data_IF_257407137330
#
_entry.id   IF_257407137330
#
_cell.length_a   1.000
_cell.length_b   1.000
_cell.length_c   1.000
_cell.angle_alpha   90.00
_cell.angle_beta   90.00
_cell.angle_gamma   90.00
#
_symmetry.space_group_name_H-M   'P 1'
#
loop_
_entity.id
_entity.type
_entity.pdbx_description
1 polymer ?
#
# COMPACT_ATOMS: atom_id res chain seq x y z
N UNK A 1 -4.03 2.37 -27.54
CA UNK A 1 -3.55 1.94 -28.51
C UNK A 1 -2.89 0.46 -27.52
N UNK A 2 -3.32 -0.72 -27.64
CA UNK A 2 -2.91 -1.72 -26.40
C UNK A 2 -1.41 -1.89 -26.44
N UNK A 3 -0.68 -1.89 -25.25
CA UNK A 3 0.47 -2.53 -25.19
C UNK A 3 0.47 -3.79 -25.39
N UNK A 4 1.23 -4.31 -27.09
CA UNK A 4 1.49 -5.73 -26.35
C UNK A 4 2.15 -6.60 -25.75
N UNK A 5 1.92 -7.47 -25.21
CA UNK A 5 2.42 -8.29 -24.47
C UNK A 5 3.71 -8.79 -25.30
N UNK A 6 5.34 -8.10 -24.91
CA UNK A 6 6.51 -8.27 -25.29
C UNK A 6 6.84 -9.86 -25.39
N UNK A 7 6.60 -10.94 -25.53
CA UNK A 7 6.63 -12.22 -25.26
C UNK A 7 6.83 -12.22 -23.69
N UNK A 8 7.11 -11.72 -22.34
CA UNK A 8 6.94 -12.38 -21.18
C UNK A 8 5.41 -12.74 -21.00
N UNK A 9 5.34 -14.14 -20.67
CA UNK A 9 4.03 -14.57 -20.25
C UNK A 9 3.50 -14.45 -18.73
N UNK A 10 2.34 -13.86 -18.32
CA UNK A 10 1.61 -13.73 -17.15
C UNK A 10 1.68 -15.09 -15.96
N UNK A 11 2.32 -15.30 -15.29
CA UNK A 11 2.71 -16.04 -14.24
C UNK A 11 1.61 -16.21 -12.92
N UNK A 12 0.52 -17.46 -12.57
CA UNK A 12 -0.52 -17.21 -11.97
C UNK A 12 -0.30 -17.47 -10.54
N UNK A 13 1.50 -17.99 -10.10
CA UNK A 13 1.46 -17.74 -8.59
C UNK A 13 2.14 -16.39 -8.05
N UNK A 14 2.15 -15.62 -9.29
CA UNK A 14 2.77 -14.60 -8.73
C UNK A 14 1.60 -13.79 -8.45
N UNK A 15 0.47 -13.70 -9.61
CA UNK A 15 -0.27 -12.59 -9.17
C UNK A 15 -0.37 -11.99 -10.08
N UNK A 16 0.24 -12.36 -11.30
CA UNK A 16 0.44 -11.23 -12.45
C UNK A 16 -0.67 -10.76 -13.46
N UNK A 17 -0.97 -9.72 -13.30
CA UNK A 17 -1.98 -9.15 -14.48
C UNK A 17 -1.23 -7.70 -15.14
N UNK A 18 -0.91 -7.74 -16.48
CA UNK A 18 -0.28 -7.14 -17.47
C UNK A 18 -1.41 -5.73 -17.35
N UNK A 19 -1.04 -4.39 -17.45
CA UNK A 19 -2.27 -3.27 -17.78
C UNK A 19 -1.33 -3.29 -19.15
N UNK A 20 -2.88 -3.00 -19.87
CA UNK A 20 -2.50 -2.59 -21.46
C UNK A 20 -2.90 -1.69 -21.84
N UNK A 21 -3.31 -0.64 -20.71
CA UNK A 21 -3.98 0.74 -21.14
C UNK A 21 -3.22 1.87 -20.64
N UNK A 22 -2.76 2.22 -21.51
CA UNK A 22 -2.07 3.80 -21.25
C UNK A 22 -2.63 4.48 -20.84
N UNK A 23 -3.84 5.04 -21.30
CA UNK A 23 -4.39 6.28 -19.91
C UNK A 23 -4.60 6.14 -19.16
N UNK A 24 -4.76 4.70 -18.22
CA UNK A 24 -4.74 4.20 -17.23
C UNK A 24 -3.10 4.23 -16.51
N UNK A 25 -2.69 4.00 -16.95
CA UNK A 25 -1.13 4.20 -17.07
C UNK A 25 -0.17 5.35 -16.52
N UNK A 26 -0.89 6.37 -17.59
CA UNK A 26 -0.58 8.27 -17.21
C UNK A 26 -1.19 8.61 -16.08
N UNK A 27 -2.46 8.52 -15.94
CA UNK A 27 -3.47 8.64 -15.63
C UNK A 27 -3.06 8.85 -13.86
N UNK A 28 -2.56 7.09 -13.46
CA UNK A 28 -2.18 6.84 -12.34
C UNK A 28 -0.55 7.64 -12.06
N UNK A 29 0.54 7.65 -13.20
CA UNK A 29 1.83 8.35 -12.65
C UNK A 29 1.30 10.00 -12.38
N UNK A 30 0.58 10.44 -12.86
CA UNK A 30 -0.58 11.89 -13.08
C UNK A 30 -0.49 12.20 -11.39
N UNK A 31 -1.52 11.18 -11.14
CA UNK A 31 -1.51 11.25 -9.77
C UNK A 31 -0.42 11.54 -8.44
N UNK A 32 0.56 10.85 -8.59
CA UNK A 32 1.72 11.31 -7.87
C UNK A 32 1.79 12.88 -7.89
N UNK A 33 1.68 13.47 -5.99
CA UNK A 33 2.18 15.01 -5.71
C UNK A 33 2.81 15.43 -5.06
N UNK A 34 3.67 14.18 -4.55
CA UNK A 34 4.60 14.37 -3.38
C UNK A 34 6.01 14.39 -3.67
N UNK A 35 6.52 14.14 -4.96
CA UNK A 35 7.58 13.71 -5.57
C UNK A 35 8.70 15.27 -5.32
N UNK A 36 9.49 14.92 -4.76
CA UNK A 36 11.09 15.56 -4.83
C UNK A 36 11.80 15.67 -5.48
N UNK A 37 13.01 16.70 -5.84
CA UNK A 37 14.55 16.68 -6.26
C UNK A 37 15.22 15.00 -6.12
N UNK A 38 15.09 15.06 -4.63
CA UNK A 38 16.13 13.64 -4.19
C UNK A 38 15.06 12.56 -3.71
N UNK A 39 13.63 12.47 -4.13
CA UNK A 39 12.67 10.95 -3.76
C UNK A 39 13.22 10.25 -4.80
N UNK A 40 12.89 9.21 -4.18
CA UNK A 40 12.90 7.48 -4.73
C UNK A 40 11.41 7.26 -5.28
N UNK A 41 11.05 7.34 -6.63
CA UNK A 41 10.08 6.63 -6.73
C UNK A 41 10.37 4.89 -7.19
N UNK A 42 9.62 4.63 -6.40
CA UNK A 42 9.84 2.65 -6.01
C UNK A 42 8.54 2.19 -6.40
N UNK A 43 8.78 1.64 -8.12
CA UNK A 43 7.87 0.84 -8.19
C UNK A 43 7.97 -0.54 -8.31
N UNK A 44 6.65 -1.38 -7.57
CA UNK A 44 6.88 -2.74 -6.89
C UNK A 44 6.06 -3.35 -7.74
N UNK A 45 6.52 -4.51 -8.83
CA UNK A 45 6.25 -5.43 -10.10
C UNK A 45 5.94 -4.51 -11.05
N UNK A 46 6.87 -4.00 -12.05
CA UNK A 46 6.98 -3.47 -13.08
C UNK A 46 6.22 -4.17 -14.20
N UNK A 47 6.30 -5.61 -14.43
CA UNK A 47 6.00 -6.26 -15.32
C UNK A 47 6.51 -6.62 -16.71
N UNK A 48 6.08 -6.14 -17.55
CA UNK A 48 5.86 -5.50 -18.74
C UNK A 48 6.26 -3.75 -19.21
N UNK A 49 6.66 -3.36 -17.74
CA UNK A 49 6.76 -1.59 -18.15
C UNK A 49 5.45 -0.84 -18.09
N UNK A 50 4.27 -1.38 -18.07
CA UNK A 50 3.15 -0.76 -18.76
C UNK A 50 3.20 0.87 -17.53
N UNK A 51 3.62 1.05 -16.32
CA UNK A 51 3.49 2.21 -15.65
C UNK A 51 5.13 2.49 -15.65
N UNK A 52 5.87 1.63 -15.86
CA UNK A 52 7.60 2.13 -15.72
C UNK A 52 7.95 3.12 -16.13
N UNK A 53 7.51 3.04 -17.90
CA UNK A 53 7.67 3.98 -19.31
C UNK A 53 7.12 5.48 -18.84
N UNK A 54 6.08 4.98 -18.36
CA UNK A 54 5.51 6.70 -18.05
C UNK A 54 6.26 7.90 -16.67
N UNK A 55 6.34 6.76 -15.86
CA UNK A 55 7.10 6.68 -14.60
C UNK A 55 8.78 7.48 -14.90
N UNK A 56 9.21 7.09 -15.95
CA UNK A 56 10.74 7.22 -16.27
C UNK A 56 10.31 8.54 -17.33
N UNK A 57 9.46 8.67 -18.10
CA UNK A 57 9.49 9.89 -19.19
C UNK A 57 9.41 10.91 -18.11
N UNK A 58 8.40 10.46 -16.70
CA UNK A 58 8.01 11.75 -16.04
C UNK A 58 9.55 12.30 -14.71
N UNK A 59 9.63 11.43 -14.13
CA UNK A 59 10.65 11.36 -12.97
C UNK A 59 11.93 10.71 -13.38
N UNK A 60 12.41 10.33 -14.31
CA UNK A 60 13.84 10.46 -14.66
C UNK A 60 14.67 8.94 -14.35
N UNK A 61 15.31 9.54 -13.80
CA UNK A 61 16.82 8.90 -13.04
C UNK A 61 15.77 8.55 -11.43
N UNK A 62 15.09 9.16 -11.04
CA UNK A 62 14.39 8.82 -9.68
C UNK A 62 13.66 7.71 -9.48
N UNK A 63 13.10 6.86 -10.70
CA UNK A 63 12.49 5.34 -10.68
C UNK A 63 13.46 4.53 -10.41
N UNK A 64 13.34 3.88 -9.72
CA UNK A 64 13.70 2.00 -8.96
C UNK A 64 12.60 1.21 -9.66
N UNK A 65 12.34 0.61 -10.56
CA UNK A 65 11.66 -0.86 -10.56
C UNK A 65 12.22 -2.07 -10.06
N UNK A 66 11.38 -2.52 -8.93
CA UNK A 66 11.64 -3.93 -8.08
C UNK A 66 10.62 -4.74 -8.77
N UNK A 67 11.51 -5.73 -9.31
CA UNK A 67 10.86 -7.11 -10.27
C UNK A 67 11.10 -8.31 -9.83
N UNK A 68 10.63 -9.68 -9.52
CA UNK A 68 10.45 -10.84 -8.83
C UNK A 68 11.12 -11.64 -9.99
N UNK A 69 10.28 -11.69 -11.25
CA UNK A 69 10.06 -12.48 -12.25
C UNK A 69 11.61 -11.83 -13.19
N UNK A 70 12.51 -13.04 -13.19
CA UNK A 70 13.28 -12.77 -14.23
C UNK A 70 13.21 -12.59 -15.57
N UNK A 71 12.12 -13.14 -15.95
CA UNK A 71 11.73 -12.65 -17.59
C UNK A 71 11.37 -11.68 -17.95
N UNK A 72 10.84 -11.26 -16.51
CA UNK A 72 10.27 -8.83 -16.73
C UNK A 72 11.18 -8.34 -16.52
N UNK A 73 12.38 -8.75 -15.18
CA UNK A 73 13.77 -8.74 -15.28
C UNK A 73 14.66 -8.07 -16.68
N UNK A 74 14.78 -9.21 -17.28
CA UNK A 74 15.51 -9.24 -18.50
C UNK A 74 14.70 -8.44 -19.39
N UNK A 75 13.31 -8.64 -20.04
CA UNK A 75 12.89 -7.55 -21.12
C UNK A 75 13.18 -6.21 -20.54
N UNK A 76 13.00 -5.83 -18.88
CA UNK A 76 13.16 -4.12 -18.68
C UNK A 76 14.30 -3.82 -19.01
N UNK A 77 15.57 -4.66 -18.91
CA UNK A 77 16.94 -3.85 -19.08
C UNK A 77 17.41 -4.02 -20.44
N UNK A 78 16.45 -4.66 -21.06
CA UNK A 78 16.56 -4.07 -22.74
C UNK A 78 15.61 -3.08 -23.16
N UNK A 79 14.91 -2.47 -22.66
CA UNK A 79 14.19 -1.56 -23.14
C UNK A 79 14.68 -0.44 -23.15
N UNK A 80 14.54 0.30 -24.50
CA UNK A 80 15.28 1.55 -24.77
C UNK A 80 15.19 3.03 -23.82
N UNK A 81 14.20 2.76 -23.20
CA UNK A 81 13.66 3.77 -21.99
C UNK A 81 13.61 4.23 -20.61
N UNK A 82 14.39 2.76 -20.50
CA UNK A 82 14.53 2.99 -18.92
C UNK A 82 16.34 2.74 -18.49
N UNK A 83 17.54 2.63 -17.96
CA UNK A 83 18.85 2.23 -17.63
C UNK A 83 18.72 0.87 -16.84
N UNK A 84 19.50 0.24 -17.08
CA UNK A 84 19.38 -1.17 -17.02
C UNK A 84 19.93 -1.60 -15.15
N UNK A 85 20.36 -0.45 -14.68
CA UNK A 85 20.40 0.19 -13.05
C UNK A 85 19.46 0.36 -12.34
N UNK A 86 18.35 0.99 -13.24
CA UNK A 86 16.95 1.31 -12.59
C UNK A 86 16.60 0.14 -12.29
N UNK A 87 16.87 -1.45 -12.98
CA UNK A 87 15.59 -2.18 -12.58
C UNK A 87 16.64 -3.34 -11.89
N UNK A 88 15.66 -3.36 -10.40
CA UNK A 88 16.65 -4.61 -9.68
C UNK A 88 15.72 -5.79 -9.28
N UNK A 89 16.23 -6.63 -9.82
CA UNK A 89 15.76 -8.24 -9.38
C UNK A 89 15.45 -8.59 -8.12
N UNK A 90 14.32 -8.17 -6.89
CA UNK A 90 14.37 -8.58 -5.83
C UNK A 90 12.93 -8.28 -5.14
N UNK A 91 12.59 -9.34 -4.26
CA UNK A 91 11.63 -9.36 -3.52
C UNK A 91 11.45 -8.02 -2.36
N UNK A 92 10.22 -7.26 -2.54
CA UNK A 92 10.20 -5.70 -2.12
C UNK A 92 9.64 -6.23 -0.75
N UNK A 93 9.12 -7.15 -0.53
CA UNK A 93 8.57 -7.88 0.68
C UNK A 93 9.88 -8.14 1.76
N UNK A 94 10.97 -8.91 1.69
CA UNK A 94 12.49 -9.30 2.03
C UNK A 94 13.24 -7.93 2.04
N UNK A 95 13.01 -6.81 0.74
CA UNK A 95 14.25 -5.66 0.85
C UNK A 95 14.07 -4.95 2.51
N UNK A 96 15.05 -4.57 2.32
CA UNK A 96 15.44 -3.57 3.50
C UNK A 96 15.21 -2.09 3.10
N UNK A 97 14.95 -1.20 3.93
CA UNK A 97 14.92 0.49 3.26
C UNK A 97 16.31 0.64 3.19
N UNK A 98 17.20 0.41 4.43
CA UNK A 98 18.69 0.27 3.82
C UNK A 98 19.22 0.05 2.92
N UNK A 99 18.68 -0.98 2.14
CA UNK A 99 19.14 -1.45 0.92
C UNK A 99 19.01 -0.25 -0.27
N UNK A 100 18.20 0.69 0.36
CA UNK A 100 17.65 1.57 -0.60
C UNK A 100 18.61 2.62 -0.61
N UNK A 101 18.49 3.92 -1.22
CA UNK A 101 19.27 4.72 -0.93
C UNK A 101 19.23 5.57 0.14
N UNK A 102 20.34 6.09 1.11
CA UNK A 102 20.28 6.29 2.78
C UNK A 102 19.51 7.49 2.68
N UNK A 103 19.89 8.78 1.60
CA UNK A 103 18.63 9.47 1.96
C UNK A 103 17.54 9.81 1.01
N UNK A 104 16.72 10.69 1.17
CA UNK A 104 14.88 10.78 -0.02
C UNK A 104 14.03 10.51 0.95
N UNK A 105 12.79 10.92 0.28
CA UNK A 105 12.02 10.39 0.39
C UNK A 105 11.39 9.31 -0.59
N UNK A 106 10.74 7.88 0.20
CA UNK A 106 10.34 6.85 -0.73
C UNK A 106 9.18 7.51 -1.15
N UNK A 107 8.60 7.14 -2.54
CA UNK A 107 7.35 7.01 -3.20
C UNK A 107 6.58 6.18 -3.86
N UNK A 108 6.24 5.28 -3.25
CA UNK A 108 5.87 3.84 -3.90
C UNK A 108 4.62 3.48 -4.71
N UNK A 109 4.65 3.30 -6.03
CA UNK A 109 3.85 3.26 -6.97
C UNK A 109 3.65 1.39 -7.66
N UNK A 110 2.41 1.34 -8.13
CA UNK A 110 2.16 -0.01 -8.91
C UNK A 110 1.24 -0.35 -9.31
N UNK A 111 0.90 -1.50 -10.17
CA UNK A 111 -0.09 -2.63 -9.89
C UNK A 111 0.27 -3.71 -9.37
N UNK A 112 -0.11 -3.18 -7.80
CA UNK A 112 0.18 -4.58 -6.90
C UNK A 112 -0.33 -6.10 -6.95
N UNK A 113 -0.22 -6.99 -7.15
CA UNK A 113 -0.36 -8.46 -6.90
C UNK A 113 -1.10 -8.58 -6.11
N UNK A 114 -2.31 -8.98 -6.50
CA UNK A 114 -3.46 -8.90 -5.34
C UNK A 114 -3.40 -9.99 -4.05
N UNK A 115 -2.72 -11.15 -4.10
CA UNK A 115 -2.50 -11.98 -2.93
C UNK A 115 -1.59 -11.69 -2.08
N UNK A 116 -0.55 -10.41 -2.38
CA UNK A 116 0.46 -9.84 -1.46
C UNK A 116 0.54 -8.11 -1.17
N UNK A 117 -1.03 -7.80 -2.09
CA UNK A 117 -1.57 -6.12 -1.91
C UNK A 117 -1.36 -5.87 -0.41
N UNK A 118 -1.83 -6.65 0.76
CA UNK A 118 -2.11 -6.09 2.16
C UNK A 118 -0.74 -6.01 2.76
N UNK A 119 0.12 -7.05 2.07
CA UNK A 119 1.97 -7.27 3.00
C UNK A 119 2.50 -6.28 2.77
N UNK A 120 2.39 -5.51 1.10
CA UNK A 120 3.15 -4.37 0.62
C UNK A 120 2.45 -3.56 1.19
N UNK A 121 1.06 -3.04 1.78
CA UNK A 121 0.71 -1.86 2.46
C UNK A 121 1.47 -2.12 4.19
N UNK A 122 1.43 -3.08 4.76
CA UNK A 122 2.14 -3.17 6.13
C UNK A 122 3.39 -2.78 6.03
N UNK A 123 4.36 -3.37 4.90
CA UNK A 123 5.57 -2.99 4.92
C UNK A 123 6.13 -1.52 4.45
N UNK A 124 5.11 -1.09 3.75
CA UNK A 124 5.27 0.51 3.26
C UNK A 124 4.38 1.18 4.39
N UNK A 125 3.85 0.79 5.73
CA UNK A 125 3.46 1.48 6.85
C UNK A 125 4.82 1.11 7.73
N UNK A 126 5.74 0.13 7.48
CA UNK A 126 7.13 -0.08 8.16
C UNK A 126 8.22 1.34 8.06
N UNK A 127 8.28 1.22 6.98
CA UNK A 127 8.88 2.21 5.88
C UNK A 127 8.45 3.66 6.32
N UNK A 128 6.95 3.92 7.17
CA UNK A 128 6.41 5.35 7.15
C UNK A 128 7.43 6.54 7.23
N UNK A 129 8.43 6.39 7.85
CA UNK A 129 9.20 7.67 8.28
C UNK A 129 10.02 8.10 7.43
N UNK A 130 9.91 7.84 6.19
CA UNK A 130 10.87 7.97 4.82
C UNK A 130 9.53 7.66 3.83
N UNK A 131 8.85 6.94 4.06
CA UNK A 131 7.68 6.97 2.68
C UNK A 131 7.04 7.63 2.56
N UNK A 132 6.81 8.80 1.76
CA UNK A 132 5.72 10.29 1.63
C UNK A 132 4.61 9.60 1.24
N UNK A 133 4.90 9.12 0.27
CA UNK A 133 3.47 8.79 -0.66
C UNK A 133 3.10 7.38 -1.54
N UNK A 134 1.83 6.84 -1.39
CA UNK A 134 1.57 5.29 -2.28
C UNK A 134 0.71 5.87 -3.38
N UNK A 135 0.88 5.33 -4.52
CA UNK A 135 -0.10 5.26 -5.50
C UNK A 135 -0.22 4.19 -6.19
N UNK A 136 -1.38 3.81 -6.20
CA UNK A 136 -1.25 2.38 -6.70
C UNK A 136 -2.56 1.44 -7.16
N UNK A 137 -2.88 0.51 -8.06
CA UNK A 137 -4.05 -0.50 -8.01
C UNK A 137 -4.37 -1.58 -7.07
N UNK A 138 -5.07 -1.98 -6.40
CA UNK A 138 -5.35 -2.97 -5.39
C UNK A 138 -6.68 -3.79 -6.58
N UNK A 139 -7.25 -4.73 -5.71
CA UNK A 139 -8.90 -4.93 -6.01
C UNK A 139 -9.45 -4.05 -5.15
N UNK A 140 -10.87 -3.52 -6.04
CA UNK A 140 -11.66 -2.18 -5.86
C UNK A 140 -11.93 -2.67 -4.36
N UNK A 141 -12.59 -3.90 -3.48
CA UNK A 141 -12.74 -3.90 -2.64
C UNK A 141 -11.41 -3.58 -1.26
N UNK A 142 -10.25 -3.85 -1.90
CA UNK A 142 -9.24 -3.42 -0.68
C UNK A 142 -9.42 -2.34 -0.63
N UNK A 143 -9.29 -1.59 -1.99
CA UNK A 143 -8.85 0.30 -2.22
C UNK A 143 -9.78 0.98 -1.43
N UNK A 144 -11.34 0.30 -1.50
CA UNK A 144 -12.41 0.83 -0.89
C UNK A 144 -12.14 0.58 0.98
N UNK A 145 -12.22 -0.49 1.35
CA UNK A 145 -11.85 -0.61 2.84
C UNK A 145 -10.50 0.34 3.32
N UNK A 146 -9.73 0.74 2.15
CA UNK A 146 -8.90 1.45 2.78
C UNK A 146 -8.61 2.88 3.08
N UNK A 147 -9.93 3.35 2.04
CA UNK A 147 -10.47 4.60 2.50
C UNK A 147 -11.76 4.78 3.03
N UNK A 148 -12.13 3.91 3.44
CA UNK A 148 -13.65 3.78 4.59
C UNK A 148 -13.31 4.29 5.63
N UNK A 149 -14.42 5.29 5.83
CA UNK A 149 -14.68 5.68 7.00
C UNK A 149 -14.45 5.21 8.26
N UNK A 150 -14.95 5.45 9.64
CA UNK A 150 -15.22 4.66 11.17
C UNK A 150 -16.44 4.40 10.97
N UNK A 151 -17.31 3.49 11.39
CA UNK A 151 -18.85 3.16 11.53
C UNK A 151 -19.27 2.32 10.05
N UNK A 152 -18.77 2.61 9.36
CA UNK A 152 -18.94 1.39 8.05
C UNK A 152 -19.11 0.05 8.28
N UNK A 153 -19.09 -1.04 7.52
CA UNK A 153 -18.91 -1.89 7.36
C UNK A 153 -18.18 -2.87 6.59
N UNK A 154 -17.13 -1.71 5.90
CA UNK A 154 -16.15 -2.33 4.87
C UNK A 154 -14.93 -1.69 5.80
N UNK A 155 -14.93 -0.20 7.07
CA UNK A 155 -13.89 -0.01 7.80
C UNK A 155 -13.58 -1.67 8.55
N UNK A 156 -11.97 -1.03 8.82
CA UNK A 156 -10.84 -2.50 9.16
C UNK A 156 -9.40 -2.34 9.41
N UNK A 157 -8.60 -3.22 9.93
CA UNK A 157 -7.42 -2.89 10.20
C UNK A 157 -6.56 -1.90 9.11
N UNK A 158 -6.76 -2.26 8.07
CA UNK A 158 -6.38 -1.48 7.40
C UNK A 158 -6.46 -0.51 7.16
N UNK A 159 -7.98 0.34 6.68
CA UNK A 159 -8.46 1.28 7.58
C UNK A 159 -7.81 2.24 8.67
N UNK A 160 -8.14 1.82 9.69
CA UNK A 160 -7.13 2.57 10.81
C UNK A 160 -5.45 2.61 10.71
N UNK A 161 -5.07 1.59 10.27
CA UNK A 161 -3.38 1.71 10.46
C UNK A 161 -2.79 2.52 9.37
N UNK A 162 -3.79 2.42 8.17
CA UNK A 162 -3.26 3.45 7.14
C UNK A 162 -3.84 5.03 7.39
N UNK A 163 -4.98 5.20 7.27
CA UNK A 163 -5.81 6.36 7.89
C UNK A 163 -5.32 6.93 9.07
N UNK A 164 -4.59 6.61 9.87
CA UNK A 164 -3.41 7.10 11.69
C UNK A 164 -2.61 7.69 10.55
N UNK A 165 -1.89 7.60 9.34
CA UNK A 165 -0.48 8.04 9.61
C UNK A 165 -0.59 8.56 8.09
N UNK A 166 -1.58 8.31 7.08
CA UNK A 166 -2.01 8.64 5.77
C UNK A 166 -3.22 9.58 5.69
N UNK A 167 -2.89 10.37 4.33
CA UNK A 167 -4.40 10.68 4.29
C UNK A 167 -4.57 9.85 3.23
N UNK A 168 -6.10 8.94 2.89
CA UNK A 168 -6.22 7.98 2.09
C UNK A 168 -7.56 8.45 0.97
N UNK A 169 -6.87 8.36 -0.12
CA UNK A 169 -8.38 8.93 -1.48
C UNK A 169 -7.89 7.78 -2.73
N UNK A 170 -9.81 7.48 -2.49
CA UNK A 170 -10.02 6.42 -3.79
C UNK A 170 -9.80 7.62 -5.13
N UNK A 171 -9.22 7.57 -6.01
CA UNK A 171 -9.11 7.84 -7.05
C UNK A 171 -9.77 7.67 -8.03
N UNK A 172 -9.78 6.43 -8.74
CA UNK A 172 -11.00 6.30 -9.45
C UNK A 172 -11.28 4.61 -9.47
N UNK A 173 -11.52 3.86 -10.73
CA UNK A 173 -12.16 2.36 -10.46
C UNK A 173 -11.25 1.74 -11.89
N UNK A 174 -10.92 0.60 -11.94
CA UNK A 174 -10.12 0.26 -13.30
C UNK A 174 -11.17 -1.06 -13.49
N UNK A 175 -11.18 -1.15 -14.93
CA UNK A 175 -12.33 -2.35 -15.04
C UNK A 175 -11.32 -3.63 -15.93
N UNK A 176 -11.35 -4.79 -15.63
CA UNK A 176 -11.00 -5.72 -15.69
C UNK A 176 -10.02 -5.93 -17.83
N UNK A 177 -10.84 -5.80 -18.30
CA UNK A 177 -11.08 -5.65 -19.43
C UNK A 177 -9.53 -5.12 -19.97
N UNK A 178 -8.73 -4.08 -19.35
CA UNK A 178 -7.68 -3.22 -19.40
C UNK A 178 -6.37 -4.02 -18.73
N UNK A 179 -6.66 -5.18 -18.69
CA UNK A 179 -5.50 -6.28 -18.25
C UNK A 179 -5.43 -7.25 -19.01
N UNK A 180 -4.33 -8.09 -18.72
CA UNK A 180 -4.09 -9.58 -19.69
C UNK A 180 -3.47 -10.34 -18.75
N UNK A 181 -3.70 -11.31 -18.11
CA UNK A 181 -5.20 -11.97 -18.37
C UNK A 181 -6.06 -11.14 -17.26
N UNK A 182 -7.23 -10.55 -17.98
CA UNK A 182 -8.15 -10.17 -17.03
C UNK A 182 -8.37 -10.74 -15.78
N UNK A 183 -8.28 -9.87 -14.57
CA UNK A 183 -8.73 -10.40 -13.24
C UNK A 183 -9.84 -10.77 -12.61
N UNK A 184 -10.76 -11.29 -12.24
CA UNK A 184 -12.16 -11.73 -11.41
C UNK A 184 -12.95 -10.43 -10.99
N UNK A 185 -12.06 -9.41 -10.97
CA UNK A 185 -12.94 -8.60 -9.68
C UNK A 185 -12.41 -6.75 -10.78
N UNK A 186 -12.89 -5.78 -9.99
CA UNK A 186 -12.55 -4.84 -11.00
C UNK A 186 -11.13 -4.18 -9.93
N UNK A 187 -10.48 -3.33 -10.45
CA UNK A 187 -9.53 -2.87 -9.50
C UNK A 187 -10.03 -1.30 -8.88
N UNK A 188 -8.89 -0.66 -7.78
CA UNK A 188 -9.77 0.60 -7.40
C UNK A 188 -8.09 1.35 -7.41
N UNK A 189 -7.98 2.60 -8.00
CA UNK A 189 -6.29 3.27 -7.58
C UNK A 189 -7.12 4.08 -6.82
N UNK A 190 -5.73 4.15 -5.42
CA UNK A 190 -6.05 4.93 -4.43
C UNK A 190 -4.71 5.86 -4.20
N UNK A 191 -4.37 6.87 -3.43
CA UNK A 191 -3.14 7.50 -3.46
C UNK A 191 -3.69 7.79 -1.68
N UNK A 192 -2.33 7.28 -1.16
CA UNK A 192 -1.83 7.38 0.39
C UNK A 192 -0.76 8.64 0.14
N UNK A 193 -1.00 9.99 1.06
CA UNK A 193 0.13 11.02 1.08
C UNK A 193 0.46 11.03 2.70
N UNK A 194 1.41 11.01 2.90
CA UNK A 194 1.97 11.43 4.61
C UNK A 194 1.20 12.55 5.37
N UNK A 195 1.25 12.40 6.26
CA UNK A 195 0.15 13.62 7.18
C UNK A 195 1.38 14.30 7.68
N UNK A 196 0.89 15.71 7.57
CA UNK A 196 2.17 16.51 8.45
C UNK A 196 2.29 16.73 9.31
N UNK A 197 1.57 16.14 10.42
CA UNK A 197 1.66 16.30 11.49
C UNK A 197 2.25 15.09 11.95
N UNK A 198 3.93 15.20 12.80
CA UNK A 198 5.01 14.34 13.55
C UNK A 198 4.16 12.59 13.90
N UNK A 199 4.18 11.94 13.63
CA UNK A 199 3.63 10.38 13.72
C UNK A 199 5.07 9.17 14.46
N UNK A 200 6.27 10.43 15.03
CA UNK A 200 7.37 9.22 15.47
C UNK A 200 7.47 9.03 16.66
N UNK A 201 6.57 9.68 17.68
CA UNK A 201 5.81 8.98 18.92
C UNK A 201 5.42 7.99 19.06
N UNK A 202 4.55 7.31 17.56
CA UNK A 202 3.48 6.43 17.84
C UNK A 202 4.20 5.23 17.80
N UNK A 203 4.17 4.12 18.83
CA UNK A 203 4.68 3.05 18.84
C UNK A 203 3.80 2.03 17.32
N UNK A 204 3.78 1.95 16.60
CA UNK A 204 2.97 1.36 15.61
C UNK A 204 2.71 -0.16 15.60
N UNK A 205 4.11 -1.05 16.51
CA UNK A 205 3.84 -2.18 16.37
C UNK A 205 2.93 -2.58 17.63
N UNK A 206 2.76 -1.76 18.52
CA UNK A 206 1.89 -1.74 19.35
C UNK A 206 0.29 -1.53 19.50
N UNK A 207 0.75 -0.05 18.11
CA UNK A 207 -0.91 0.03 17.57
C UNK A 207 -1.58 -0.80 16.76
N UNK A 208 -1.11 -1.43 15.82
CA UNK A 208 -0.93 -2.54 15.28
C UNK A 208 -1.68 -4.15 15.97
N UNK A 209 -0.93 -4.10 16.88
CA UNK A 209 -1.34 -5.61 18.29
C UNK A 209 -2.78 -4.99 18.27
N UNK A 210 -2.99 -3.84 19.12
CA UNK A 210 -4.19 -3.82 19.69
C UNK A 210 -5.21 -3.55 18.28
N UNK A 211 -4.89 -2.87 17.19
CA UNK A 211 -5.91 -2.88 16.27
C UNK A 211 -6.42 -4.66 15.82
N UNK A 212 -5.20 -5.04 15.51
CA UNK A 212 -5.41 -6.51 15.12
C UNK A 212 -6.24 -7.60 16.12
N UNK A 213 -6.06 -6.99 17.18
CA UNK A 213 -7.03 -7.56 18.52
C UNK A 213 -8.45 -6.82 18.41
N UNK A 214 -8.97 -6.07 18.34
CA UNK A 214 -10.11 -5.61 18.35
C UNK A 214 -11.15 -5.89 17.22
N UNK A 215 -10.24 -5.71 16.03
CA UNK A 215 -11.40 -6.51 14.40
C UNK A 215 -10.76 -8.09 14.74
N UNK A 216 -10.20 -8.74 15.54
CA UNK A 216 -10.53 -10.42 15.43
C UNK A 216 -11.94 -10.49 16.11
N UNK A 217 -12.20 -10.20 17.01
CA UNK A 217 -13.79 -10.34 17.65
C UNK A 217 -14.40 -8.98 16.84
N UNK A 218 -14.79 -8.74 15.94
CA UNK A 218 -15.64 -7.37 15.35
C UNK A 218 -17.26 -7.29 15.82
N UNK A 219 -17.65 -8.36 15.92
CA UNK A 219 -19.17 -8.50 16.50
C UNK A 219 -19.12 -8.34 18.18
N UNK A 220 -18.05 -8.49 18.55
CA UNK A 220 -17.80 -7.91 20.11
C UNK A 220 -17.42 -6.55 20.65
N UNK A 221 -17.87 -6.11 21.93
CA UNK A 221 -17.41 -4.81 22.06
C UNK A 221 -16.07 -4.88 22.38
N UNK A 222 -15.55 -3.73 22.69
CA UNK A 222 -13.66 -3.89 22.56
C UNK A 222 -13.62 -4.54 23.74
N UNK A 223 -14.65 -4.36 24.95
CA UNK A 223 -14.18 -5.04 26.67
C UNK A 223 -13.86 -6.47 26.01
N UNK A 224 -15.02 -6.94 25.46
CA UNK A 224 -14.07 -8.26 25.31
C UNK A 224 -13.66 -8.95 24.53
N UNK A 225 -13.44 -7.93 23.31
CA UNK A 225 -12.45 -8.34 22.33
C UNK A 225 -10.81 -8.06 22.88
N UNK A 226 -10.57 -7.06 23.30
CA UNK A 226 -9.05 -6.82 23.98
C UNK A 226 -8.93 -7.69 25.39
N UNK A 227 -10.11 -8.09 25.90
CA UNK A 227 -9.91 -9.04 27.58
C UNK A 227 -9.53 -10.33 26.89
N UNK A 228 -10.08 -10.81 25.94
CA UNK A 228 -9.86 -12.41 25.10
C UNK A 228 -8.38 -12.25 24.54
N UNK A 229 -8.11 -11.01 24.02
CA UNK A 229 -6.65 -10.77 23.15
C UNK A 229 -5.45 -10.57 24.42
N UNK A 230 -5.83 -10.89 25.59
CA UNK A 230 -5.01 -10.57 26.83
C UNK A 230 -4.13 -9.59 27.00
N UNK A 231 -5.52 -8.14 26.71
CA UNK A 231 -4.89 -6.90 26.95
C UNK A 231 -5.13 -6.66 28.58
N UNK A 232 -4.24 -5.43 29.05
CA UNK A 232 -4.87 -5.47 30.06
C UNK A 232 -5.90 -3.91 29.78
N UNK A 233 -6.89 -3.58 30.58
CA UNK A 233 -7.69 -2.57 30.25
C UNK A 233 -8.35 -1.66 31.28
N UNK A 234 -7.56 -1.96 32.24
CA UNK A 234 -8.00 -1.16 33.51
C UNK A 234 -7.70 0.33 33.76
N UNK A 235 -6.89 0.79 32.66
CA UNK A 235 -6.48 2.59 32.47
C UNK A 235 -7.73 2.46 31.57
N UNK A 236 -8.23 1.84 30.66
CA UNK A 236 -9.08 2.07 29.19
C UNK A 236 -10.18 2.73 29.96
N UNK A 237 -10.78 4.06 28.84
CA UNK A 237 -11.92 4.45 29.23
C UNK A 237 -13.13 4.00 29.31
N UNK A 238 -14.05 3.55 30.12
CA UNK A 238 -15.30 2.76 30.13
C UNK A 238 -16.01 3.04 28.70
N UNK A 239 -16.19 4.21 28.36
CA UNK A 239 -16.53 5.07 26.76
C UNK A 239 -16.17 3.91 25.43
N UNK A 240 -15.01 3.93 25.78
CA UNK A 240 -14.19 3.08 24.32
C UNK A 240 -14.41 1.95 24.55
N UNK A 241 -14.92 1.03 25.85
CA UNK A 241 -15.17 -0.58 26.25
C UNK A 241 -16.36 -0.88 25.47
N UNK A 242 -17.25 0.44 25.64
CA UNK A 242 -18.91 -0.35 24.91
C UNK A 242 -19.15 -0.53 23.71
N UNK A 243 -17.77 0.30 22.91
CA UNK A 243 -18.35 -0.05 21.52
C UNK A 243 -17.67 -0.69 21.01
N UNK A 244 -17.93 -1.05 19.52
CA UNK A 244 -16.94 -1.89 18.50
C UNK A 244 -15.95 -1.24 18.05
N UNK A 245 -14.75 -2.37 17.40
CA UNK A 245 -13.99 -1.72 16.92
C UNK A 245 -14.57 -0.58 15.51
N UNK A 246 -15.23 -0.98 14.91
CA UNK A 246 -15.03 -0.69 13.77
C UNK A 246 -15.78 1.16 14.00
N UNK A 247 -16.38 1.13 15.19
CA UNK A 247 -17.27 2.64 15.67
C UNK A 247 -16.09 3.76 16.48
N UNK A 248 -15.05 3.24 16.14
CA UNK A 248 -13.27 4.48 16.60
C UNK A 248 -12.57 4.25 15.36
N UNK A 249 -12.69 6.22 15.52
CA UNK A 249 -11.87 6.77 14.06
C UNK A 249 -10.16 6.21 14.89
N UNK A 250 -9.59 6.46 13.81
CA UNK A 250 -8.37 6.03 13.72
C UNK A 250 -7.56 6.91 14.81
N UNK A 251 -7.58 8.13 15.80
CA UNK A 251 -7.45 8.74 16.56
C UNK A 251 -7.72 8.39 17.64
N UNK A 252 -8.83 7.64 17.68
CA UNK A 252 -9.36 6.88 18.91
C UNK A 252 -8.86 5.65 18.93
N UNK A 253 -8.34 5.08 18.25
CA UNK A 253 -7.61 4.19 18.27
C UNK A 253 -5.98 3.95 18.80
N UNK A 254 -5.46 5.50 18.29
CA UNK A 254 -4.12 6.11 19.47
C UNK A 254 -4.53 6.19 20.88
N UNK A 255 -5.81 6.87 21.21
CA UNK A 255 -5.79 6.88 22.73
C UNK A 255 -6.06 5.70 23.25
N UNK A 256 -6.88 4.48 22.30
CA UNK A 256 -6.82 3.41 22.75
C UNK A 256 -5.47 2.84 23.28
N UNK A 257 -5.03 2.83 22.25
CA UNK A 257 -3.69 2.55 22.32
C UNK A 257 -2.40 2.61 23.35
N UNK A 258 -2.60 4.08 23.87
CA UNK A 258 -1.90 4.88 24.70
C UNK A 258 -2.35 4.57 26.41
N UNK A 259 -3.56 4.23 26.30
CA UNK A 259 -4.14 3.79 27.66
C UNK A 259 -3.93 1.99 27.81
N UNK A 260 -3.67 1.34 27.03
CA UNK A 260 -2.81 0.15 27.21
C UNK A 260 -1.27 -0.40 27.19
N UNK A 261 -0.95 -0.56 28.32
CA UNK A 261 0.64 -1.11 28.59
C UNK A 261 1.05 -2.10 27.49
N UNK A 262 2.20 -1.32 27.11
CA UNK A 262 3.28 -1.72 26.29
C UNK A 262 3.52 -3.15 26.79
N UNK A 263 3.50 -4.31 26.23
CA UNK A 263 4.03 -5.76 27.09
C UNK A 263 5.26 -6.32 26.25
#
# INVERSE_FOLDING_TARGET
MALKSHGVKAKKHLGQHFLNDEHVAVRLVESIQSARKDSILLEIGPGTGALTKPLVSRFGGAVLALEVDQESVAFLKKAPWIEPHQVMAADFLALKESELAPSGDIIVVGNFPYNISSQILFKFLDWRVRSTELVGMFQKEVAERICSAHGSKTYGILSVLVQTFYHAEYLFTVPPHVFTPPPKVQSGVLRLTQKTESTDHINYAHLKRITKVAFNQRRKTLRNALKSGGLNIESVDTHFLGLRAEQLSPEQFLQLAESIPQS
#
